data_IF_370416251627
#
_entry.id   IF_370416251627
#
_cell.length_a   1.000
_cell.length_b   1.000
_cell.length_c   1.000
_cell.angle_alpha   90.00
_cell.angle_beta   90.00
_cell.angle_gamma   90.00
#
_symmetry.space_group_name_H-M   'P 1'
#
loop_
_entity.id
_entity.type
_entity.pdbx_description
1 polymer ?
#
# COMPACT_ATOMS: atom_id res chain seq x y z
N UNK A 1 1.42 -1.17 28.18
CA UNK A 1 2.55 -0.41 27.28
C UNK A 1 2.37 -0.97 26.20
N UNK A 2 1.90 -0.28 25.05
CA UNK A 2 1.75 -1.33 23.73
C UNK A 2 3.26 -1.09 22.86
N UNK A 3 3.62 -2.22 22.26
CA UNK A 3 4.86 -2.35 21.24
C UNK A 3 4.47 -1.33 20.24
N UNK A 4 4.94 -0.50 19.95
CA UNK A 4 5.11 0.37 19.28
C UNK A 4 6.60 0.04 18.41
N UNK A 5 6.55 -1.05 17.21
CA UNK A 5 7.63 -1.86 16.60
C UNK A 5 7.74 -0.99 15.47
N UNK A 6 9.12 -0.43 16.11
CA UNK A 6 9.70 1.03 14.87
C UNK A 6 9.28 2.53 14.63
N UNK A 7 9.72 3.13 15.37
CA UNK A 7 9.94 4.50 15.24
C UNK A 7 11.34 4.78 15.20
N UNK A 8 11.37 5.83 14.77
CA UNK A 8 12.63 6.69 15.06
C UNK A 8 13.42 7.18 16.44
N UNK A 9 14.96 7.03 16.76
CA UNK A 9 15.66 6.86 18.15
C UNK A 9 14.77 8.08 18.86
N UNK A 10 14.32 9.33 18.69
CA UNK A 10 14.12 10.39 19.04
C UNK A 10 12.34 10.99 18.96
N UNK A 11 11.66 9.35 18.84
CA UNK A 11 10.17 10.14 18.54
C UNK A 11 9.73 10.48 19.73
N UNK A 12 8.40 11.54 19.81
CA UNK A 12 8.00 11.75 20.63
C UNK A 12 8.43 12.19 21.87
N UNK A 13 9.97 12.87 21.79
CA UNK A 13 10.93 12.73 22.62
C UNK A 13 10.73 14.65 22.66
N UNK A 14 11.12 14.95 24.00
CA UNK A 14 11.93 16.62 23.36
C UNK A 14 13.13 17.06 22.72
N UNK A 15 13.34 16.20 22.32
CA UNK A 15 15.41 16.17 21.38
C UNK A 15 14.33 16.22 19.51
N UNK A 16 12.99 15.71 19.57
CA UNK A 16 12.60 16.16 18.28
C UNK A 16 12.65 17.87 17.72
N UNK A 17 14.22 18.10 18.20
CA UNK A 17 14.26 19.38 17.44
C UNK A 17 14.90 19.63 16.29
N UNK A 18 15.03 20.82 15.38
CA UNK A 18 15.76 21.28 14.06
C UNK A 18 17.05 21.05 14.37
N UNK A 19 17.82 21.17 15.39
CA UNK A 19 19.04 20.92 15.10
C UNK A 19 19.29 19.54 14.64
N UNK A 20 18.27 18.09 15.15
CA UNK A 20 18.63 16.69 14.71
C UNK A 20 18.08 17.01 13.74
N UNK A 21 18.03 17.28 12.84
CA UNK A 21 17.80 17.46 11.87
C UNK A 21 18.82 18.04 10.86
N UNK A 22 19.10 18.82 10.91
CA UNK A 22 20.43 19.93 10.39
C UNK A 22 21.64 19.04 10.89
N UNK A 23 21.94 18.32 11.98
CA UNK A 23 22.66 17.63 11.80
C UNK A 23 23.08 16.14 11.69
N UNK A 24 22.14 15.72 12.15
CA UNK A 24 21.97 14.17 11.66
C UNK A 24 20.83 13.39 10.63
N UNK A 25 19.68 14.21 10.46
CA UNK A 25 18.97 13.35 9.39
C UNK A 25 19.18 13.53 8.09
N UNK A 26 19.37 14.73 7.75
CA UNK A 26 18.78 15.65 6.96
C UNK A 26 19.76 16.92 6.39
N UNK A 27 21.55 16.75 6.68
CA UNK A 27 22.19 17.90 6.86
C UNK A 27 22.43 18.73 5.70
N UNK A 28 22.09 18.30 4.48
CA UNK A 28 22.29 19.09 2.98
C UNK A 28 21.07 19.60 2.77
N UNK A 29 19.38 19.41 3.63
CA UNK A 29 18.03 19.27 2.72
C UNK A 29 17.37 18.55 1.43
N UNK A 30 18.47 17.70 1.37
CA UNK A 30 18.17 17.10 0.13
C UNK A 30 17.16 16.20 -0.39
N UNK A 31 17.18 15.52 0.81
CA UNK A 31 15.83 14.19 1.58
C UNK A 31 15.10 15.11 1.51
N UNK A 32 14.46 16.33 1.98
CA UNK A 32 13.02 16.84 2.23
C UNK A 32 13.07 17.76 1.00
N UNK A 33 14.18 18.32 0.09
CA UNK A 33 13.48 18.72 -1.34
C UNK A 33 13.70 17.66 -2.01
N UNK A 34 13.86 16.57 -1.98
CA UNK A 34 13.71 15.07 -2.70
C UNK A 34 12.31 14.59 -2.83
N UNK A 35 11.57 14.87 -1.28
CA UNK A 35 10.51 14.45 -0.99
C UNK A 35 9.20 15.55 -1.07
N UNK A 36 9.55 16.66 -1.20
CA UNK A 36 8.97 17.57 -1.43
C UNK A 36 8.63 17.73 -3.33
N UNK A 37 9.66 17.53 -4.06
CA UNK A 37 9.45 17.70 -4.91
C UNK A 37 8.93 15.99 -6.01
N UNK A 38 8.78 15.04 -5.15
CA UNK A 38 8.07 13.91 -4.82
C UNK A 38 6.26 13.62 -5.17
N UNK A 39 5.92 14.62 -3.86
CA UNK A 39 4.43 15.01 -3.54
C UNK A 39 4.39 15.76 -4.18
N UNK A 40 4.90 16.91 -4.71
CA UNK A 40 4.54 17.34 -5.99
C UNK A 40 4.06 17.48 -7.14
N UNK A 41 5.81 16.30 -7.77
CA UNK A 41 4.61 15.69 -8.71
C UNK A 41 3.77 14.93 -8.77
N UNK A 42 3.38 13.93 -8.43
CA UNK A 42 2.35 13.26 -7.74
C UNK A 42 0.86 14.12 -7.63
N UNK A 43 0.75 15.20 -6.96
CA UNK A 43 -0.54 16.29 -7.06
C UNK A 43 -0.83 16.31 -8.61
N UNK A 44 0.35 17.36 -8.92
CA UNK A 44 0.22 17.52 -10.48
C UNK A 44 -0.06 16.41 -11.00
N UNK A 45 0.00 15.62 -10.98
CA UNK A 45 -0.66 14.51 -12.05
C UNK A 45 -1.96 14.17 -11.34
N UNK A 46 -2.20 14.31 -10.59
CA UNK A 46 -3.39 14.02 -10.19
C UNK A 46 -4.16 15.54 -10.72
N UNK A 47 -3.99 16.07 -10.63
CA UNK A 47 -4.41 17.54 -10.63
C UNK A 47 -4.59 18.28 -12.38
N UNK A 48 -4.09 17.53 -12.80
CA UNK A 48 -4.01 18.23 -14.34
C UNK A 48 -3.68 17.02 -15.20
N UNK A 49 -3.77 15.95 -15.28
CA UNK A 49 -4.09 15.05 -16.22
C UNK A 49 -5.69 14.91 -16.59
N UNK A 50 -5.78 14.90 -17.65
CA UNK A 50 -7.31 14.80 -18.06
C UNK A 50 -7.74 13.10 -17.72
N UNK A 51 -7.16 12.31 -17.55
CA UNK A 51 -7.38 11.04 -17.68
C UNK A 51 -6.16 10.95 -16.22
N UNK A 52 -6.85 10.57 -15.00
CA UNK A 52 -6.04 10.52 -13.60
C UNK A 52 -5.54 8.76 -13.76
N UNK A 53 -4.04 8.85 -13.49
CA UNK A 53 -3.32 8.16 -13.50
C UNK A 53 -3.23 6.97 -12.63
N UNK A 54 -4.54 6.59 -12.36
CA UNK A 54 -4.61 5.04 -11.92
C UNK A 54 -4.38 3.95 -12.76
N UNK A 55 -3.51 3.14 -11.84
CA UNK A 55 -3.41 1.70 -12.64
C UNK A 55 -4.22 0.61 -11.76
N UNK A 56 -5.22 -0.10 -12.76
CA UNK A 56 -6.47 -0.48 -11.88
C UNK A 56 -6.11 -2.25 -12.00
N UNK A 57 -5.01 -2.55 -12.38
CA UNK A 57 -4.40 -3.93 -12.61
C UNK A 57 -3.72 -4.06 -11.34
N UNK A 58 -2.74 -2.77 -10.66
CA UNK A 58 -1.70 -2.90 -9.53
C UNK A 58 -3.30 -3.48 -8.35
N UNK A 59 -3.95 -3.13 -8.61
CA UNK A 59 -5.06 -3.31 -7.25
C UNK A 59 -5.59 -4.80 -7.47
N UNK A 60 -5.68 -5.27 -8.36
CA UNK A 60 -6.42 -6.71 -8.98
C UNK A 60 -5.03 -7.46 -8.36
N UNK A 61 -3.76 -7.49 -8.70
CA UNK A 61 -2.18 -7.96 -8.17
C UNK A 61 -3.01 -8.23 -6.86
N UNK A 62 -2.83 -6.92 -6.27
CA UNK A 62 -2.43 -6.90 -4.58
C UNK A 62 -3.54 -7.90 -4.17
N UNK A 63 -5.10 -7.70 -4.52
CA UNK A 63 -6.31 -8.57 -3.69
C UNK A 63 -6.09 -9.89 -3.65
N UNK A 64 -5.19 -10.63 -5.44
CA UNK A 64 -4.48 -11.99 -5.30
C UNK A 64 -3.43 -12.33 -4.51
N UNK A 65 -2.86 -11.24 -3.97
CA UNK A 65 -1.57 -11.54 -2.82
C UNK A 65 -2.69 -11.65 -1.64
N UNK A 66 -3.11 -10.59 -1.64
CA UNK A 66 -4.04 -10.54 -0.45
C UNK A 66 -4.68 -12.16 0.19
N UNK A 67 -5.35 -12.24 -1.42
CA UNK A 67 -6.10 -13.93 -0.83
C UNK A 67 -5.22 -14.75 -0.60
N UNK A 68 -4.00 -14.70 -1.24
CA UNK A 68 -2.70 -15.87 -1.17
C UNK A 68 -2.53 -16.20 0.07
N UNK A 69 -1.89 -14.82 0.99
CA UNK A 69 -1.52 -14.84 2.24
C UNK A 69 -2.37 -15.16 3.29
N UNK A 70 -3.55 -14.86 3.18
CA UNK A 70 -4.75 -15.18 3.51
C UNK A 70 -5.36 -16.46 3.95
N UNK A 71 -5.27 -17.20 3.03
CA UNK A 71 -5.28 -18.68 2.39
C UNK A 71 -3.80 -19.21 3.01
N UNK A 72 -3.02 -18.96 2.87
CA UNK A 72 -2.02 -19.61 3.68
C UNK A 72 -1.90 -19.43 5.32
N UNK A 73 -2.25 -18.19 6.03
CA UNK A 73 -2.13 -18.14 7.23
C UNK A 73 -3.40 -18.70 7.89
N UNK A 74 -5.09 -18.95 7.10
CA UNK A 74 -5.57 -20.05 7.74
C UNK A 74 -5.44 -21.58 7.39
N UNK A 75 -4.16 -22.15 6.79
CA UNK A 75 -4.18 -23.09 6.73
C UNK A 75 -2.86 -23.08 8.19
N UNK A 76 -2.23 -22.27 7.98
CA UNK A 76 -0.87 -22.33 9.34
C UNK A 76 -1.93 -22.47 10.53
N UNK A 77 -2.75 -21.80 11.13
CA UNK A 77 -3.87 -21.47 12.07
C UNK A 77 -4.57 -22.52 12.48
N UNK A 78 -5.02 -23.42 11.05
CA UNK A 78 -5.81 -25.01 11.22
C UNK A 78 -7.23 -24.00 11.15
N UNK A 79 -7.32 -23.46 10.73
CA UNK A 79 -8.97 -22.15 10.88
C UNK A 79 -9.96 -22.47 9.71
N UNK A 80 -8.72 -23.08 8.30
CA UNK A 80 -9.48 -23.80 7.35
C UNK A 80 -10.87 -24.82 7.40
N UNK A 81 -10.66 -26.00 8.95
CA UNK A 81 -11.56 -26.66 9.36
C UNK A 81 -13.25 -26.02 9.67
N UNK A 82 -13.07 -24.56 10.22
CA UNK A 82 -14.08 -24.19 10.54
C UNK A 82 -14.73 -22.76 9.32
N UNK A 83 -13.91 -22.53 8.61
CA UNK A 83 -14.59 -21.43 7.65
C UNK A 83 -15.03 -22.25 6.93
N UNK A 84 -16.40 -22.32 6.23
CA UNK A 84 -16.48 -22.56 5.11
C UNK A 84 -16.27 -22.45 3.33
N UNK A 85 -15.89 -23.63 3.27
CA UNK A 85 -15.04 -23.45 1.60
C UNK A 85 -15.68 -22.78 0.67
N UNK A 86 -17.61 -22.55 0.78
CA UNK A 86 -18.10 -21.57 -0.16
C UNK A 86 -17.85 -20.43 -0.37
N UNK A 87 -17.41 -19.89 1.38
CA UNK A 87 -16.83 -18.40 1.16
C UNK A 87 -15.57 -18.13 0.55
N UNK A 88 -14.83 -18.57 0.45
CA UNK A 88 -13.26 -18.77 -0.33
C UNK A 88 -13.73 -18.89 -1.50
N UNK A 89 -14.09 -19.62 -2.08
CA UNK A 89 -14.49 -19.64 -3.47
C UNK A 89 -15.32 -18.78 -3.97
N UNK A 90 -16.80 -18.08 -3.13
CA UNK A 90 -16.72 -17.00 -3.78
C UNK A 90 -16.02 -15.68 -3.56
N UNK A 91 -15.18 -15.60 -3.28
CA UNK A 91 -14.24 -14.43 -2.84
C UNK A 91 -13.12 -14.37 -3.81
N UNK A 92 -12.66 -16.17 -4.22
CA UNK A 92 -11.86 -16.33 -5.51
C UNK A 92 -12.76 -15.97 -7.11
N UNK A 93 -13.88 -16.19 -7.28
CA UNK A 93 -14.99 -16.15 -8.51
C UNK A 93 -15.33 -14.59 -8.38
N UNK A 94 -15.22 -14.20 -6.99
CA UNK A 94 -15.13 -12.73 -7.36
C UNK A 94 -14.16 -11.38 -8.34
N UNK A 95 -13.06 -12.71 -7.73
CA UNK A 95 -11.56 -11.56 -8.14
C UNK A 95 -11.59 -11.90 -9.32
N UNK A 96 -11.90 -13.09 -9.75
CA UNK A 96 -11.72 -13.91 -11.53
C UNK A 96 -12.53 -12.72 -12.28
N UNK A 97 -14.01 -12.21 -11.83
CA UNK A 97 -14.70 -11.46 -12.33
C UNK A 97 -14.50 -10.22 -12.96
N UNK A 98 -13.44 -9.81 -11.31
CA UNK A 98 -12.76 -7.87 -11.24
C UNK A 98 -11.82 -7.98 -12.19
N UNK A 99 -10.95 -9.36 -12.29
CA UNK A 99 -10.01 -9.30 -13.33
C UNK A 99 -10.35 -9.01 -14.83
N UNK A 100 -11.39 -9.98 -15.17
CA UNK A 100 -12.04 -10.01 -16.40
C UNK A 100 -12.50 -8.48 -16.56
N UNK A 101 -13.05 -7.97 -15.78
CA UNK A 101 -13.30 -6.14 -16.04
C UNK A 101 -12.30 -5.32 -16.51
N UNK A 102 -11.38 -5.96 -15.66
CA UNK A 102 -10.30 -4.76 -15.51
C UNK A 102 -9.31 -4.82 -17.28
N UNK A 103 -9.31 -6.31 -17.53
CA UNK A 103 -8.98 -6.46 -18.73
C UNK A 103 -9.99 -5.26 -20.02
N UNK A 104 -10.80 -5.92 -20.01
CA UNK A 104 -12.18 -5.09 -20.98
C UNK A 104 -11.99 -3.66 -20.57
N UNK A 105 -11.62 -3.20 -19.46
CA UNK A 105 -11.31 -1.57 -19.24
C UNK A 105 -10.30 -1.41 -19.88
N UNK A 106 -8.45 -2.05 -19.72
CA UNK A 106 -7.66 -1.51 -20.07
C UNK A 106 -7.44 -1.83 -22.07
N UNK A 107 -8.68 -2.33 -22.53
CA UNK A 107 -8.71 -2.57 -24.11
C UNK A 107 -9.55 -1.61 -24.66
N UNK A 108 -10.35 -0.25 -23.79
CA UNK A 108 -10.81 0.36 -24.31
C UNK A 108 -10.25 1.77 -24.77
N UNK A 109 -9.13 2.13 -23.73
CA UNK A 109 -8.36 3.23 -23.49
C UNK A 109 -6.76 2.94 -23.93
#
# INVERSE_FOLDING_TARGET
MENVPYSFMLYHTAYEIPWLNENFLDTKGLTSVALGQFWLEIVKQLADNILIPFNIEDYCLALYEFLARANAHMKLEGVTKFINNTKLDLLQKSLEKFSKVINSFSTIY
#
